data_IF_851161780580
#
_entry.id   IF_851161780580
#
_cell.length_a   1.000
_cell.length_b   1.000
_cell.length_c   1.000
_cell.angle_alpha   90.00
_cell.angle_beta   90.00
_cell.angle_gamma   90.00
#
_symmetry.space_group_name_H-M   'P 1'
#
loop_
_entity.id
_entity.type
_entity.pdbx_description
1 polymer ?
#
# COMPACT_ATOMS: atom_id res chain seq x y z
N UNK A 1 4.89 11.35 -2.78
CA UNK A 1 4.14 11.37 -3.98
C UNK A 1 2.81 10.80 -3.98
N UNK A 2 1.63 11.18 -3.93
CA UNK A 2 0.19 10.79 -3.65
C UNK A 2 -0.27 10.46 -4.70
N UNK A 3 -1.02 9.10 -4.89
CA UNK A 3 -1.44 8.72 -6.02
C UNK A 3 -2.88 8.42 -6.03
N UNK A 4 -3.66 9.16 -6.15
CA UNK A 4 -5.30 9.37 -5.62
C UNK A 4 -6.42 8.91 -7.03
N UNK A 5 -7.15 8.71 -6.76
CA UNK A 5 -8.28 8.23 -7.93
C UNK A 5 -8.09 7.40 -9.47
N UNK A 6 -6.83 6.68 -8.57
CA UNK A 6 -6.72 6.05 -9.63
C UNK A 6 -6.74 4.39 -9.84
N UNK A 7 -7.22 3.52 -10.78
CA UNK A 7 -7.26 2.36 -10.23
C UNK A 7 -5.65 1.80 -11.02
N UNK A 8 -5.38 0.63 -9.95
CA UNK A 8 -3.67 0.10 -10.30
C UNK A 8 -4.31 -1.24 -10.18
N UNK A 9 -3.05 -1.82 -10.52
CA UNK A 9 -2.51 -3.49 -10.40
C UNK A 9 -1.68 -3.11 -9.61
N UNK A 10 -1.13 -4.11 -8.77
CA UNK A 10 -0.07 -4.20 -7.65
C UNK A 10 0.80 -4.98 -7.64
N UNK A 11 1.71 -4.80 -8.08
CA UNK A 11 3.01 -6.26 -7.92
C UNK A 11 3.73 -5.85 -6.47
N UNK A 12 3.94 -6.48 -5.68
CA UNK A 12 4.90 -6.84 -4.56
C UNK A 12 5.80 -7.99 -4.64
N UNK A 13 7.17 -7.30 -4.61
CA UNK A 13 8.46 -8.15 -4.84
C UNK A 13 8.24 -9.00 -6.37
N UNK A 14 7.84 -8.38 -6.96
CA UNK A 14 7.65 -9.30 -8.75
C UNK A 14 6.59 -9.70 -8.68
N UNK A 15 5.40 -10.19 -7.82
CA UNK A 15 4.21 -11.08 -8.13
C UNK A 15 3.11 -10.14 -7.88
N UNK A 16 2.19 -10.07 -8.49
CA UNK A 16 1.26 -9.31 -8.50
C UNK A 16 0.09 -9.90 -7.39
N UNK A 17 -0.38 -8.86 -7.05
CA UNK A 17 -0.71 -9.01 -5.73
C UNK A 17 -2.82 -9.15 -5.62
N UNK A 18 -3.15 -9.99 -5.43
CA UNK A 18 -4.58 -10.46 -5.59
C UNK A 18 -5.40 -10.45 -4.97
N UNK A 19 -6.76 -10.18 -5.02
CA UNK A 19 -7.42 -9.56 -3.03
C UNK A 19 -8.00 -11.47 -3.30
N UNK A 20 -7.48 -11.58 -1.73
CA UNK A 20 -7.71 -13.03 -1.40
C UNK A 20 -8.79 -13.15 -0.96
N UNK A 21 -10.19 -12.21 -1.21
CA UNK A 21 -11.65 -12.47 -0.95
C UNK A 21 -12.20 -13.02 -2.14
N UNK A 22 -11.76 -12.41 -3.72
CA UNK A 22 -12.51 -11.94 -4.79
C UNK A 22 -11.68 -12.61 -5.76
N UNK A 23 -10.32 -12.05 -5.64
CA UNK A 23 -9.24 -12.52 -6.84
C UNK A 23 -9.15 -11.66 -7.80
N UNK A 24 -10.03 -10.55 -7.69
CA UNK A 24 -9.63 -9.24 -8.13
C UNK A 24 -8.43 -8.66 -8.22
N UNK A 25 -7.65 -7.72 -9.27
CA UNK A 25 -6.73 -8.07 -9.34
C UNK A 25 -6.60 -5.56 -9.66
N UNK A 26 -7.63 -5.47 -9.17
CA UNK A 26 -7.30 -4.10 -9.70
C UNK A 26 -7.62 -3.29 -8.04
N UNK A 27 -7.20 -2.35 -7.73
CA UNK A 27 -6.97 -1.90 -6.72
C UNK A 27 -7.38 -0.11 -6.36
N UNK A 28 -7.77 0.49 -5.61
CA UNK A 28 -7.13 1.75 -5.14
C UNK A 28 -5.94 1.66 -4.07
N UNK A 29 -5.57 3.27 -4.16
CA UNK A 29 -4.33 2.89 -3.57
C UNK A 29 -4.27 3.88 -2.37
N UNK A 30 -4.04 4.08 -1.19
CA UNK A 30 -3.84 5.14 -0.49
C UNK A 30 -3.11 5.12 0.50
N UNK A 31 -2.10 5.84 1.09
CA UNK A 31 -1.63 5.88 2.09
C UNK A 31 -2.06 6.15 3.68
N UNK A 32 -1.36 5.50 4.54
CA UNK A 32 -1.97 5.41 5.80
C UNK A 32 -0.60 5.88 6.74
N UNK A 33 -1.18 6.74 7.87
CA UNK A 33 0.01 7.13 8.59
C UNK A 33 -0.51 6.62 10.16
N UNK A 34 0.65 5.67 10.52
CA UNK A 34 0.56 5.46 11.33
C UNK A 34 1.45 6.30 12.60
N UNK A 35 0.98 6.67 14.11
CA UNK A 35 1.90 7.44 15.22
C UNK A 35 2.18 6.05 15.85
N UNK A 36 3.40 5.52 16.33
CA UNK A 36 4.12 4.65 17.10
C UNK A 36 4.70 5.40 17.94
N UNK A 37 4.12 5.16 19.57
CA UNK A 37 4.90 5.67 20.60
C UNK A 37 5.18 4.79 21.42
N UNK A 38 6.60 5.02 21.91
CA UNK A 38 7.06 3.91 22.36
C UNK A 38 7.65 4.28 23.52
N UNK A 39 6.89 3.75 24.84
CA UNK A 39 7.10 3.98 26.21
C UNK A 39 8.29 3.73 27.19
N UNK A 40 8.99 3.24 26.43
CA UNK A 40 10.03 2.85 26.96
C UNK A 40 11.67 3.72 27.10
N UNK A 41 10.79 4.24 25.74
CA UNK A 41 12.23 4.94 25.26
C UNK A 41 12.02 6.51 25.87
N UNK A 42 10.57 6.90 25.84
CA UNK A 42 10.19 7.72 26.33
C UNK A 42 9.48 9.36 25.61
N UNK A 43 10.33 9.43 24.44
CA UNK A 43 10.00 10.52 23.58
C UNK A 43 10.40 9.93 22.15
N UNK A 44 10.53 9.02 21.92
CA UNK A 44 10.79 8.71 20.11
C UNK A 44 9.89 8.04 19.70
N UNK A 45 9.14 9.77 18.78
CA UNK A 45 8.00 9.05 18.28
C UNK A 45 8.02 8.92 16.36
N UNK A 46 7.65 7.45 15.99
CA UNK A 46 8.12 6.97 14.62
C UNK A 46 6.29 7.32 13.97
N UNK A 47 6.86 7.65 12.80
CA UNK A 47 5.58 7.53 11.90
C UNK A 47 5.77 7.01 10.59
N UNK A 48 4.97 5.71 10.97
CA UNK A 48 5.21 4.36 10.11
C UNK A 48 4.01 4.54 8.81
N UNK A 49 4.65 4.67 7.97
CA UNK A 49 3.89 4.86 6.26
C UNK A 49 3.46 3.73 5.94
N UNK A 50 1.81 3.32 5.50
CA UNK A 50 1.46 1.99 4.53
C UNK A 50 0.54 2.57 3.63
N UNK A 51 0.88 1.13 3.05
CA UNK A 51 0.28 1.93 1.39
C UNK A 51 -0.72 0.60 1.51
N UNK A 52 -1.73 1.44 1.70
CA UNK A 52 -3.41 0.82 2.14
C UNK A 52 -4.06 0.43 0.25
N UNK A 53 -4.21 -0.66 -0.40
CA UNK A 53 -4.93 -1.19 -1.30
C UNK A 53 -6.35 -1.94 -1.06
N UNK A 54 -7.62 -0.66 -1.85
CA UNK A 54 -8.28 -1.53 -1.47
C UNK A 54 -9.10 -2.18 -2.67
N UNK A 55 -9.51 -3.41 -2.83
CA UNK A 55 -10.05 -4.08 -4.11
C UNK A 55 -11.42 -3.32 -4.38
N UNK A 56 -11.37 -2.62 -6.27
CA UNK A 56 -12.09 -2.16 -6.50
C UNK A 56 -13.76 -2.83 -6.51
N UNK A 57 -13.70 -4.23 -6.80
CA UNK A 57 -14.39 -5.74 -7.07
C UNK A 57 -15.22 -5.41 -5.57
N UNK A 58 -14.60 -6.11 -4.49
CA UNK A 58 -15.30 -6.24 -3.46
C UNK A 58 -14.71 -5.76 -2.03
N UNK A 59 -14.00 -4.21 -2.01
CA UNK A 59 -14.12 -3.43 -0.92
C UNK A 59 -12.93 -4.04 -0.33
N UNK A 60 -12.22 -5.04 -0.22
CA UNK A 60 -11.12 -5.91 1.05
C UNK A 60 -9.67 -4.62 0.40
N UNK A 61 -9.38 -3.82 2.28
CA UNK A 61 -8.52 -3.86 2.18
C UNK A 61 -7.34 -4.04 2.91
N UNK A 62 -6.03 -4.04 1.91
CA UNK A 62 -4.69 -5.05 2.68
C UNK A 62 -4.02 -3.80 2.86
N UNK A 63 -3.32 -3.94 3.59
CA UNK A 63 -1.82 -2.46 3.98
C UNK A 63 -0.41 -3.20 3.87
N UNK A 64 0.74 -2.80 3.25
CA UNK A 64 1.48 -3.30 3.28
C UNK A 64 2.41 -1.93 3.60
N UNK A 65 3.98 -2.39 3.76
CA UNK A 65 4.75 -1.32 4.43
C UNK A 65 5.87 -1.30 3.27
N UNK A 66 6.02 -0.04 2.56
CA UNK A 66 6.66 0.51 1.36
C UNK A 66 8.14 0.14 1.80
N UNK A 67 9.30 -0.73 1.26
CA UNK A 67 10.37 -0.61 1.92
C UNK A 67 11.51 -0.23 0.45
N UNK A 68 12.14 0.47 0.70
CA UNK A 68 13.18 0.81 -0.27
C UNK A 68 14.53 0.01 -0.33
N UNK A 69 14.76 -0.59 -1.25
CA UNK A 69 15.74 -1.78 -1.11
C UNK A 69 17.13 -1.15 -2.47
N UNK A 70 17.99 -0.59 -2.69
CA UNK A 70 18.94 -0.35 -3.99
C UNK A 70 18.46 0.50 -4.22
N UNK A 71 17.29 1.84 -4.11
CA UNK A 71 16.12 2.82 -4.81
C UNK A 71 15.46 2.17 -5.59
N UNK A 72 14.53 0.69 -5.13
CA UNK A 72 13.91 0.19 -5.67
C UNK A 72 12.87 0.15 -5.03
N UNK A 73 11.60 0.24 -4.95
CA UNK A 73 10.41 -0.08 -4.08
C UNK A 73 10.06 -1.76 -4.21
N UNK A 74 9.26 -1.94 -3.11
CA UNK A 74 9.39 -3.60 -3.24
C UNK A 74 7.54 -3.30 -3.76
N UNK A 75 7.12 -2.20 -4.30
CA UNK A 75 5.87 -2.41 -4.45
C UNK A 75 5.68 -1.25 -6.19
N UNK A 76 5.23 -1.87 -6.88
CA UNK A 76 5.38 -1.12 -8.31
C UNK A 76 3.71 -0.99 -8.11
N UNK A 77 3.45 -0.30 -8.51
CA UNK A 77 2.68 0.49 -9.13
C UNK A 77 2.21 0.40 -10.50
N UNK A 78 1.36 -0.46 -11.12
CA UNK A 78 0.93 -0.15 -12.38
C UNK A 78 -0.57 0.72 -12.73
N UNK A 79 -0.30 1.85 -13.32
CA UNK A 79 -2.07 2.21 -13.22
C UNK A 79 -2.97 2.20 -14.50
N UNK A 80 -4.26 1.78 -14.24
CA UNK A 80 -4.98 1.62 -15.27
C UNK A 80 -5.73 1.93 -15.56
N UNK A 81 -6.48 2.97 -14.47
CA UNK A 81 -7.04 3.44 -15.08
C UNK A 81 -7.32 5.18 -14.00
N UNK A 82 -7.75 5.88 -14.88
CA UNK A 82 -7.67 7.13 -14.09
C UNK A 82 -8.98 7.74 -12.91
N UNK A 83 -9.65 6.39 -13.00
CA UNK A 83 -11.17 6.56 -11.88
C UNK A 83 -10.88 5.17 -11.17
#
# INVERSE_FOLDING_TARGET
MVRRGGVYEINVLGKQHVCLFCQGTMFGHREVYIKITNHNEGERKKKLTLQSFTCKKCGQQQKFQERKMNATSNIEYIQVSDK
#
